data_IF_135219106435
#
_entry.id   IF_135219106435
#
_cell.length_a   1.000
_cell.length_b   1.000
_cell.length_c   1.000
_cell.angle_alpha   90.00
_cell.angle_beta   90.00
_cell.angle_gamma   90.00
#
_symmetry.space_group_name_H-M   'P 1'
#
loop_
_entity.id
_entity.type
_entity.pdbx_description
1 polymer ?
#
# COMPACT_ATOMS: atom_id res chain seq x y z
N UNK A 1 -16.57 21.14 -58.48
CA UNK A 1 -16.84 21.72 -56.93
C UNK A 1 -15.91 21.17 -56.12
N UNK A 2 -15.29 23.12 -55.92
CA UNK A 2 -15.01 22.91 -54.72
C UNK A 2 -15.55 22.95 -53.56
N UNK A 3 -14.80 22.70 -52.72
CA UNK A 3 -14.87 22.39 -50.96
C UNK A 3 -14.10 21.80 -50.45
N UNK A 4 -13.32 21.47 -49.40
CA UNK A 4 -12.33 22.75 -48.53
C UNK A 4 -11.80 22.28 -47.71
N UNK A 5 -10.50 22.52 -47.85
CA UNK A 5 -8.94 22.19 -47.26
C UNK A 5 -9.75 22.23 -45.23
N UNK A 6 -8.47 21.75 -44.67
CA UNK A 6 -7.91 21.90 -43.69
C UNK A 6 -8.37 23.09 -42.50
N UNK A 7 -8.70 22.71 -41.33
CA UNK A 7 -8.79 23.29 -40.07
C UNK A 7 -8.08 22.41 -38.88
N UNK A 8 -6.76 22.46 -38.37
CA UNK A 8 -6.86 23.44 -37.50
C UNK A 8 -6.99 22.20 -35.46
N UNK A 9 -6.31 21.99 -35.27
CA UNK A 9 -5.68 23.09 -33.84
C UNK A 9 -4.41 21.83 -33.51
N UNK A 10 -3.03 22.06 -33.69
CA UNK A 10 -2.25 21.57 -32.77
C UNK A 10 -2.05 22.66 -32.08
N UNK A 11 -1.59 22.43 -30.62
CA UNK A 11 -0.95 23.00 -29.63
C UNK A 11 0.01 22.48 -28.51
N UNK A 12 0.94 21.94 -29.13
CA UNK A 12 1.95 21.68 -28.35
C UNK A 12 2.98 23.20 -28.16
N UNK A 13 2.54 23.71 -26.65
CA UNK A 13 3.34 24.63 -26.01
C UNK A 13 4.43 24.21 -25.06
N UNK A 14 5.01 23.66 -25.96
CA UNK A 14 6.45 24.02 -25.73
C UNK A 14 7.10 25.93 -25.06
N UNK A 15 7.39 26.04 -24.06
CA UNK A 15 8.05 27.13 -23.59
C UNK A 15 8.59 26.84 -22.10
N UNK A 16 9.76 26.60 -22.23
CA UNK A 16 11.07 26.99 -21.31
C UNK A 16 11.38 28.51 -21.87
N UNK A 17 11.39 28.76 -20.44
CA UNK A 17 12.88 30.03 -21.21
C UNK A 17 13.60 29.83 -19.89
N UNK A 18 15.16 29.68 -20.05
CA UNK A 18 16.66 29.76 -19.62
C UNK A 18 16.48 31.26 -19.19
N UNK A 19 16.54 31.43 -17.63
CA UNK A 19 17.14 33.22 -17.11
C UNK A 19 18.31 32.88 -16.33
N UNK A 20 19.55 32.41 -16.95
CA UNK A 20 20.64 32.86 -16.67
C UNK A 20 21.24 34.26 -15.84
N UNK A 21 20.84 34.22 -14.54
CA UNK A 21 21.44 35.61 -14.27
C UNK A 21 22.57 35.46 -12.52
N UNK A 22 23.28 35.80 -13.02
CA UNK A 22 24.50 35.96 -12.00
C UNK A 22 24.67 36.60 -10.29
N UNK A 23 24.74 35.62 -9.56
CA UNK A 23 26.15 35.83 -8.43
C UNK A 23 26.05 37.18 -7.87
N UNK A 24 26.25 37.23 -6.42
CA UNK A 24 26.89 38.22 -5.56
C UNK A 24 27.19 37.15 -4.19
N UNK A 25 28.11 37.59 -3.73
CA UNK A 25 28.84 37.09 -2.66
C UNK A 25 27.81 37.19 -0.59
N UNK A 26 27.45 36.52 -0.23
CA UNK A 26 27.36 37.07 1.12
C UNK A 26 27.62 36.04 2.02
N UNK A 27 28.93 36.18 2.46
CA UNK A 27 29.52 35.03 3.67
C UNK A 27 29.07 35.67 4.79
N UNK A 28 27.98 34.81 5.12
CA UNK A 28 27.23 35.41 6.52
C UNK A 28 28.21 34.03 7.61
N UNK A 29 28.49 34.61 8.66
CA UNK A 29 29.14 33.71 9.67
C UNK A 29 28.17 32.55 10.00
N UNK A 30 29.27 31.41 9.84
CA UNK A 30 28.49 29.95 10.28
C UNK A 30 28.89 29.84 11.80
N UNK A 31 28.24 30.06 12.57
CA UNK A 31 28.12 29.97 14.33
C UNK A 31 27.75 28.31 13.91
N UNK A 32 28.76 27.39 14.29
CA UNK A 32 28.92 26.03 14.15
C UNK A 32 28.12 25.97 15.86
N UNK A 33 26.80 26.35 15.81
CA UNK A 33 26.04 25.72 17.11
C UNK A 33 26.09 23.94 16.83
N UNK A 34 26.98 23.34 17.84
CA UNK A 34 26.96 21.75 17.58
C UNK A 34 26.00 21.26 18.65
N UNK A 35 24.79 21.35 18.06
CA UNK A 35 23.49 20.60 18.69
C UNK A 35 23.72 19.11 18.87
N UNK A 36 23.96 18.81 20.06
CA UNK A 36 24.45 17.40 20.71
C UNK A 36 23.14 16.90 20.68
N UNK A 37 22.58 16.24 19.49
CA UNK A 37 21.59 15.63 19.31
C UNK A 37 21.48 14.15 20.27
N UNK A 38 21.34 14.43 21.53
CA UNK A 38 21.12 13.25 22.05
C UNK A 38 19.84 12.05 21.78
N UNK A 39 20.77 11.32 21.05
CA UNK A 39 20.23 9.92 20.44
C UNK A 39 19.38 9.48 21.60
N UNK A 40 17.87 9.27 21.67
CA UNK A 40 17.18 8.71 22.80
C UNK A 40 17.33 7.01 22.27
N UNK A 41 18.38 6.71 22.95
CA UNK A 41 18.19 4.81 23.15
C UNK A 41 16.98 4.66 23.32
N UNK A 42 15.79 4.63 21.95
CA UNK A 42 14.78 3.26 22.06
C UNK A 42 15.10 1.94 22.83
N UNK A 43 14.63 1.66 23.86
CA UNK A 43 14.93 0.21 24.00
C UNK A 43 13.75 -0.32 23.35
N UNK A 44 14.24 -1.76 22.34
CA UNK A 44 13.73 -1.97 21.51
C UNK A 44 12.92 -3.07 22.46
N UNK A 45 11.79 -2.58 22.28
CA UNK A 45 10.87 -3.74 22.62
C UNK A 45 10.46 -4.52 21.35
N UNK A 46 10.35 -6.07 21.30
CA UNK A 46 10.35 -6.67 20.09
C UNK A 46 9.14 -7.24 19.85
N UNK A 47 8.82 -6.27 19.10
CA UNK A 47 7.42 -6.36 18.61
C UNK A 47 7.35 -6.99 17.18
N UNK A 48 6.51 -8.42 17.67
CA UNK A 48 6.47 -9.26 16.30
C UNK A 48 5.47 -8.49 15.39
N UNK A 49 6.37 -8.16 14.48
CA UNK A 49 5.41 -7.46 13.38
C UNK A 49 4.52 -7.80 12.46
N UNK A 50 4.08 -9.47 12.43
CA UNK A 50 3.33 -10.08 11.97
C UNK A 50 1.98 -9.75 12.93
N UNK A 51 1.86 -10.33 13.76
CA UNK A 51 1.18 -10.05 15.21
C UNK A 51 0.57 -8.59 14.87
N UNK A 52 1.30 -7.51 14.82
CA UNK A 52 0.84 -6.21 14.68
C UNK A 52 0.14 -5.85 13.07
N UNK A 53 0.57 -7.03 11.87
CA UNK A 53 -0.30 -6.82 10.55
C UNK A 53 -1.72 -7.48 10.77
N UNK A 54 -1.45 -8.36 11.32
CA UNK A 54 -3.10 -9.37 11.64
C UNK A 54 -3.85 -8.63 12.76
N UNK A 55 -3.30 -7.99 13.64
CA UNK A 55 -4.36 -6.88 14.58
C UNK A 55 -4.57 -5.71 13.85
N UNK A 56 -3.71 -5.07 12.64
CA UNK A 56 -3.98 -4.24 11.81
C UNK A 56 -5.25 -4.84 11.39
N UNK A 57 -5.07 -5.44 10.38
CA UNK A 57 -5.76 -6.09 9.94
C UNK A 57 -7.07 -6.69 10.00
N UNK A 58 -7.48 -6.86 11.21
CA UNK A 58 -8.55 -7.70 11.61
C UNK A 58 -9.45 -6.44 11.90
N UNK A 59 -8.58 -5.30 12.40
CA UNK A 59 -9.52 -3.96 13.19
C UNK A 59 -9.99 -3.41 11.94
N UNK A 60 -9.07 -2.85 11.18
CA UNK A 60 -9.27 -1.88 10.23
C UNK A 60 -10.13 -2.03 9.30
N UNK A 61 -10.29 -3.67 8.38
CA UNK A 61 -10.84 -4.12 7.73
C UNK A 61 -12.19 -4.76 7.94
N UNK A 62 -12.57 -4.70 9.76
CA UNK A 62 -13.92 -4.90 10.14
C UNK A 62 -13.99 -6.75 10.30
N UNK A 63 -13.26 -7.36 10.24
CA UNK A 63 -13.28 -8.41 9.91
C UNK A 63 -13.86 -9.11 10.99
N UNK A 64 -15.21 -9.45 10.74
CA UNK A 64 -16.21 -9.92 12.22
C UNK A 64 -16.49 -11.53 12.40
N UNK A 65 -15.95 -11.88 10.86
CA UNK A 65 -16.49 -13.43 10.77
C UNK A 65 -15.56 -14.39 10.69
N UNK A 66 -15.97 -15.33 11.25
CA UNK A 66 -14.84 -16.66 11.41
C UNK A 66 -13.62 -16.77 10.22
N UNK A 67 -14.51 -17.01 9.30
CA UNK A 67 -13.84 -17.11 7.93
C UNK A 67 -13.00 -15.70 7.50
N UNK A 68 -13.72 -14.69 7.53
CA UNK A 68 -12.87 -12.98 7.19
C UNK A 68 -11.44 -13.38 8.11
N UNK A 69 -11.30 -13.85 9.42
CA UNK A 69 -10.63 -14.19 10.49
C UNK A 69 -9.31 -15.36 9.75
N UNK A 70 -10.11 -16.07 9.09
CA UNK A 70 -9.11 -16.99 8.82
C UNK A 70 -8.54 -16.97 7.52
N UNK A 71 -9.01 -16.69 6.79
CA UNK A 71 -8.47 -15.44 5.25
C UNK A 71 -7.39 -14.35 5.77
N UNK A 72 -7.78 -13.73 6.43
CA UNK A 72 -6.39 -12.77 7.42
C UNK A 72 -5.31 -13.46 7.74
N UNK A 73 -5.74 -14.69 8.57
CA UNK A 73 -4.80 -15.61 9.07
C UNK A 73 -3.32 -15.96 7.99
N UNK A 74 -4.53 -16.88 7.31
CA UNK A 74 -3.57 -17.14 5.46
C UNK A 74 -2.86 -16.21 4.64
N UNK A 75 -3.03 -14.94 4.50
CA UNK A 75 -2.52 -13.95 4.20
C UNK A 75 -1.29 -13.56 5.12
N UNK A 76 -1.48 -13.22 6.09
CA UNK A 76 -0.39 -12.81 6.91
C UNK A 76 0.66 -14.17 6.99
N UNK A 77 0.32 -15.49 6.60
CA UNK A 77 1.51 -16.67 6.89
C UNK A 77 2.18 -16.44 5.29
N UNK A 78 1.24 -15.94 4.13
CA UNK A 78 1.78 -15.97 2.76
C UNK A 78 2.93 -14.96 3.09
N UNK A 79 2.59 -13.98 3.76
CA UNK A 79 3.76 -12.78 3.91
C UNK A 79 4.70 -13.34 5.04
N UNK A 80 4.45 -14.23 5.90
CA UNK A 80 6.15 -14.36 6.95
C UNK A 80 6.33 -16.07 5.91
N UNK A 81 5.98 -16.47 4.75
CA UNK A 81 6.83 -17.13 4.31
C UNK A 81 7.37 -16.48 2.86
N UNK A 82 7.45 -14.64 3.01
CA UNK A 82 7.75 -14.15 1.79
C UNK A 82 7.12 -14.27 0.05
N UNK A 83 5.85 -15.21 0.36
CA UNK A 83 5.52 -15.45 -1.08
C UNK A 83 4.54 -14.00 -1.48
N UNK A 84 4.03 -13.16 -0.33
CA UNK A 84 3.13 -11.69 -0.46
C UNK A 84 4.06 -10.75 0.25
N UNK A 85 4.33 -9.31 -0.74
CA UNK A 85 5.00 -8.59 0.02
C UNK A 85 4.29 -7.92 1.29
N UNK A 86 4.40 -7.63 2.37
CA UNK A 86 3.92 -7.14 3.62
C UNK A 86 3.28 -5.63 3.44
N UNK A 87 3.99 -4.90 2.42
CA UNK A 87 3.79 -3.14 1.78
C UNK A 87 2.88 -3.61 1.18
N UNK A 88 2.63 -4.55 -0.11
CA UNK A 88 1.16 -4.63 -0.69
C UNK A 88 0.47 -5.24 -0.01
N UNK A 89 0.27 -5.72 1.02
CA UNK A 89 -1.04 -6.08 1.64
C UNK A 89 -1.14 -4.47 2.28
N UNK A 90 -0.96 -3.93 2.96
CA UNK A 90 -1.01 -2.70 3.36
C UNK A 90 -1.58 -1.51 2.67
N UNK A 91 -1.34 -1.61 1.29
CA UNK A 91 -1.39 -0.71 0.56
C UNK A 91 -3.22 -0.80 -0.17
N UNK A 92 -2.78 -2.27 -0.29
CA UNK A 92 -4.36 -2.73 -0.51
C UNK A 92 -5.90 -2.41 0.91
N UNK A 93 -4.89 -2.97 1.36
CA UNK A 93 -5.83 -2.22 3.18
C UNK A 93 -6.56 -0.57 2.58
N UNK A 94 -5.09 0.24 2.74
CA UNK A 94 -5.50 1.44 2.50
C UNK A 94 -6.12 1.84 1.79
N UNK A 95 -5.99 1.12 0.43
CA UNK A 95 -6.94 1.16 -1.07
C UNK A 95 -8.79 0.68 -0.47
N UNK A 96 -8.63 -0.30 0.15
CA UNK A 96 -10.07 -0.47 0.24
C UNK A 96 -10.68 -0.05 1.50
N UNK A 97 -10.02 0.61 2.49
CA UNK A 97 -10.34 1.79 3.31
C UNK A 97 -10.89 3.19 2.53
N UNK A 98 -9.98 3.53 1.93
CA UNK A 98 -10.56 4.63 0.75
C UNK A 98 -11.69 4.28 0.04
N UNK A 99 -12.00 3.23 -1.05
CA UNK A 99 -12.82 3.25 -1.73
C UNK A 99 -14.49 2.73 -0.89
N UNK A 100 -14.02 2.01 -0.08
CA UNK A 100 -15.81 2.09 0.70
C UNK A 100 -15.02 1.83 2.15
N UNK A 101 -15.07 2.59 2.86
CA UNK A 101 -14.97 2.36 4.53
C UNK A 101 -15.71 2.05 5.41
N UNK A 102 -17.16 1.94 5.09
CA UNK A 102 -18.13 1.25 5.70
C UNK A 102 -18.26 -0.20 5.65
N UNK A 103 -17.63 -0.59 4.22
CA UNK A 103 -17.77 -2.04 3.96
C UNK A 103 -16.03 -2.61 3.09
N UNK A 104 -14.62 -2.27 3.63
CA UNK A 104 -13.73 -2.32 3.13
C UNK A 104 -13.28 -3.93 2.54
N UNK A 105 -13.91 -4.51 3.29
CA UNK A 105 -13.33 -6.13 3.47
C UNK A 105 -13.29 -7.06 2.00
N UNK A 106 -14.57 -7.14 1.52
CA UNK A 106 -14.74 -7.43 -0.23
C UNK A 106 -13.95 -6.55 -1.00
N UNK A 107 -13.68 -5.46 -1.05
CA UNK A 107 -12.94 -4.49 -1.91
C UNK A 107 -11.10 -4.90 -1.68
N UNK A 108 -11.06 -5.24 -0.62
CA UNK A 108 -9.43 -5.63 -0.11
C UNK A 108 -9.14 -7.24 -0.41
N UNK A 109 -10.27 -7.99 -0.11
CA UNK A 109 -10.15 -9.32 -0.92
C UNK A 109 -9.97 -9.36 -2.26
N UNK A 110 -10.78 -8.69 -2.77
CA UNK A 110 -10.92 -8.42 -4.42
C UNK A 110 -9.53 -8.25 -5.10
N UNK A 111 -8.67 -7.09 -4.37
CA UNK A 111 -7.81 -6.18 -4.97
C UNK A 111 -6.63 -7.06 -4.62
N UNK A 112 -6.76 -8.05 -3.28
CA UNK A 112 -5.54 -9.03 -2.91
C UNK A 112 -5.45 -10.15 -3.86
N UNK A 113 -6.47 -10.25 -4.26
CA UNK A 113 -6.36 -11.86 -5.44
C UNK A 113 -5.83 -11.37 -6.76
N UNK A 114 -6.28 -10.13 -7.17
CA UNK A 114 -5.89 -9.81 -7.91
C UNK A 114 -4.12 -9.53 -8.26
N UNK A 115 -4.01 -8.77 -7.10
CA UNK A 115 -2.56 -8.47 -7.12
C UNK A 115 -1.54 -9.56 -6.67
N UNK A 116 -2.17 -10.63 -5.96
CA UNK A 116 -1.23 -12.07 -5.53
C UNK A 116 -1.66 -12.89 -6.84
N UNK A 117 -2.51 -12.96 -7.50
CA UNK A 117 -2.36 -13.57 -9.09
C UNK A 117 -1.39 -13.08 -10.06
N UNK A 118 -0.93 -11.81 -10.58
CA UNK A 118 -0.06 -11.09 -10.88
C UNK A 118 1.74 -11.91 -10.72
N UNK A 119 1.30 -12.08 -9.40
CA UNK A 119 2.92 -12.27 -9.17
C UNK A 119 2.57 -14.32 -8.55
N UNK A 120 2.15 -14.87 -9.31
CA UNK A 120 2.11 -16.45 -8.75
C UNK A 120 1.30 -17.19 -8.23
N UNK A 121 0.82 -16.34 -7.24
CA UNK A 121 0.70 -16.65 -5.56
C UNK A 121 -1.17 -16.83 -5.71
N UNK A 122 -1.39 -17.63 -5.71
CA UNK A 122 -3.19 -18.18 -5.58
C UNK A 122 -3.40 -17.54 -3.94
N UNK A 123 -4.61 -17.17 -4.07
CA UNK A 123 -4.97 -16.59 -3.11
C UNK A 123 -6.59 -16.96 -3.26
N UNK A 124 -7.35 -18.29 -2.48
CA UNK A 124 -8.53 -18.86 -2.42
C UNK A 124 -9.46 -17.83 -1.73
N UNK A 125 -10.83 -17.81 -1.67
CA UNK A 125 -11.97 -16.69 -1.29
C UNK A 125 -11.95 -17.10 -0.21
N UNK A 126 -12.32 -16.07 0.36
CA UNK A 126 -12.91 -16.18 2.13
C UNK A 126 -13.95 -17.33 2.03
N UNK A 127 -14.85 -17.38 1.27
CA UNK A 127 -16.05 -18.54 1.02
C UNK A 127 -15.58 -19.89 1.34
N UNK A 128 -14.25 -19.99 0.89
CA UNK A 128 -13.33 -21.86 0.62
C UNK A 128 -13.40 -21.89 2.10
N UNK A 129 -12.84 -21.05 2.82
CA UNK A 129 -12.80 -20.85 4.83
C UNK A 129 -14.01 -21.62 5.29
N UNK A 130 -15.60 -21.17 4.93
CA UNK A 130 -16.43 -21.39 5.05
C UNK A 130 -16.69 -22.91 5.62
N UNK A 131 -16.33 -23.52 4.36
CA UNK A 131 -16.62 -25.15 3.45
C UNK A 131 -15.26 -26.09 4.37
N UNK A 132 -14.55 -25.12 4.38
CA UNK A 132 -13.10 -26.27 5.31
C UNK A 132 -13.14 -26.97 6.71
N UNK A 133 -14.32 -26.44 7.22
CA UNK A 133 -15.03 -27.14 8.54
C UNK A 133 -15.67 -28.85 8.54
N UNK A 134 -15.48 -29.40 7.46
CA UNK A 134 -16.10 -30.56 7.31
C UNK A 134 -15.00 -31.61 7.40
N UNK A 135 -13.79 -31.28 7.44
CA UNK A 135 -13.05 -32.62 7.24
C UNK A 135 -12.22 -32.97 9.02
N UNK A 136 -12.80 -33.07 10.01
CA UNK A 136 -12.17 -33.12 11.33
C UNK A 136 -12.79 -34.89 11.14
N UNK A 137 -12.16 -36.26 11.03
CA UNK A 137 -12.27 -37.10 11.83
C UNK A 137 -11.74 -37.13 13.03
N UNK A 138 -12.83 -37.83 13.73
CA UNK A 138 -13.15 -37.99 15.19
C UNK A 138 -11.86 -39.18 15.54
#
# INVERSE_FOLDING_TARGET
>A
MIFGSNMVSSNSFVRRPAFLVAMVIAAGLVHHASAQNAVPRISTVTVDPYRTLEDQLLNRLRATSREQRAYLQFVVKQVKQNRLDMRLVIAIQRYALRRRPDFPFPFFEQALRTEAAKRNVILPRVQTFASSKIASPR
#
